data_IF_848489983387
#
_entry.id   IF_848489983387
#
_cell.length_a   1.000
_cell.length_b   1.000
_cell.length_c   1.000
_cell.angle_alpha   90.00
_cell.angle_beta   90.00
_cell.angle_gamma   90.00
#
_symmetry.space_group_name_H-M   'P 1'
#
loop_
_entity.id
_entity.type
_entity.pdbx_description
1 polymer ?
#
# COMPACT_ATOMS: atom_id res chain seq x y z
N UNK A 1 -5.83 16.85 -0.66
CA UNK A 1 -5.91 15.65 -0.42
C UNK A 1 -5.02 15.28 -1.30
N UNK A 2 -4.31 14.15 -1.25
CA UNK A 2 -3.56 12.99 -2.33
C UNK A 2 -4.65 12.32 -3.48
N UNK A 3 -3.88 12.03 -4.41
CA UNK A 3 -5.07 11.75 -5.13
C UNK A 3 -4.14 9.94 -5.13
N UNK A 4 -5.16 8.94 -5.16
CA UNK A 4 -5.04 7.13 -5.37
C UNK A 4 -5.86 6.95 -6.18
N UNK A 5 -4.95 6.08 -7.28
CA UNK A 5 -5.45 5.05 -8.05
C UNK A 5 -4.80 3.79 -8.43
N UNK A 6 -5.75 3.33 -8.44
CA UNK A 6 -5.26 1.33 -7.92
C UNK A 6 -6.03 0.51 -9.15
N UNK A 7 -5.68 0.62 -10.30
CA UNK A 7 -6.36 -0.22 -11.23
C UNK A 7 -6.75 -1.76 -11.12
N UNK A 8 -7.85 -2.34 -10.84
CA UNK A 8 -8.58 -3.31 -11.08
C UNK A 8 -7.74 -3.77 -9.39
N UNK A 9 -7.89 -2.60 -8.55
CA UNK A 9 -7.91 -3.28 -7.18
C UNK A 9 -9.35 -2.62 -6.38
N UNK A 10 -9.80 -3.11 -5.13
CA UNK A 10 -11.12 -2.34 -4.83
C UNK A 10 -10.47 -2.10 -3.25
N UNK A 11 -10.61 -0.91 -3.30
CA UNK A 11 -10.58 -0.06 -2.22
C UNK A 11 -11.29 -0.58 -1.07
N UNK A 12 -11.23 -1.11 0.46
CA UNK A 12 -12.17 -1.60 1.32
C UNK A 12 -12.11 -0.37 2.93
N UNK A 13 -10.55 0.18 2.48
CA UNK A 13 -10.46 0.89 3.96
C UNK A 13 -9.66 1.88 3.22
N UNK A 14 -9.99 3.29 3.43
CA UNK A 14 -9.20 4.58 3.13
C UNK A 14 -9.21 5.63 3.64
N UNK A 15 -8.17 6.09 4.52
CA UNK A 15 -7.85 6.99 5.28
C UNK A 15 -6.75 7.85 4.33
N UNK A 16 -5.84 7.63 3.89
CA UNK A 16 -5.02 7.71 3.34
C UNK A 16 -4.71 9.24 2.37
N UNK A 17 -6.20 8.92 1.66
CA UNK A 17 -6.19 9.82 0.66
C UNK A 17 -6.69 11.22 1.25
N UNK A 18 -6.73 11.68 2.67
CA UNK A 18 -7.28 12.34 3.32
C UNK A 18 -5.61 13.20 3.70
N UNK A 19 -4.62 12.69 3.16
CA UNK A 19 -3.02 13.68 3.32
C UNK A 19 -3.55 14.67 2.86
N UNK A 20 -2.52 15.54 2.76
CA UNK A 20 -1.88 16.27 1.95
C UNK A 20 -0.66 16.66 1.58
N UNK A 21 -0.09 17.29 0.51
CA UNK A 21 0.95 17.55 0.24
C UNK A 21 2.19 18.39 0.86
N UNK A 22 1.98 18.39 2.41
CA UNK A 22 2.17 19.08 3.39
C UNK A 22 3.71 18.06 4.31
N UNK A 23 4.13 18.63 4.72
CA UNK A 23 5.13 17.64 6.15
C UNK A 23 4.36 17.17 7.04
N UNK A 24 5.09 15.88 7.22
CA UNK A 24 4.00 14.94 8.13
C UNK A 24 3.71 15.59 9.49
N UNK A 25 4.97 16.31 10.09
CA UNK A 25 4.74 17.29 11.03
C UNK A 25 3.43 18.08 11.50
N UNK A 26 2.84 18.70 10.03
CA UNK A 26 1.89 19.26 10.08
C UNK A 26 0.48 18.70 10.11
N UNK A 27 0.61 17.18 9.85
CA UNK A 27 -0.82 16.46 9.92
C UNK A 27 -0.52 15.17 10.53
N UNK A 28 0.29 15.36 11.65
CA UNK A 28 -0.18 14.11 12.94
C UNK A 28 -1.05 13.26 13.07
N UNK A 29 -2.24 14.25 13.63
CA UNK A 29 -3.47 13.47 13.58
C UNK A 29 -4.36 12.77 12.92
N UNK A 30 -3.77 12.97 11.29
CA UNK A 30 -4.02 11.47 10.02
C UNK A 30 -2.97 10.61 10.03
N UNK A 31 -2.14 10.61 10.88
CA UNK A 31 -1.15 9.30 10.69
C UNK A 31 -1.38 8.20 11.73
N UNK A 32 -1.94 7.11 11.15
CA UNK A 32 -2.79 5.89 11.92
C UNK A 32 -1.95 4.86 11.49
N UNK A 33 -1.50 3.69 12.61
CA UNK A 33 -1.04 2.35 12.20
C UNK A 33 -2.09 1.82 10.61
N UNK A 34 -3.84 1.93 10.64
CA UNK A 34 -4.74 1.47 9.42
C UNK A 34 -5.01 2.91 8.34
N UNK A 35 -4.24 3.06 7.39
CA UNK A 35 -4.52 4.18 6.50
C UNK A 35 -5.02 3.86 5.33
N UNK A 36 -4.99 2.56 4.74
CA UNK A 36 -5.84 1.77 3.85
C UNK A 36 -5.26 0.50 3.04
N UNK A 37 -6.30 0.09 2.76
CA UNK A 37 -6.62 -1.25 1.92
C UNK A 37 -7.02 -1.75 1.12
N UNK A 38 -6.37 -1.98 -0.16
CA UNK A 38 -7.04 -2.44 -1.47
C UNK A 38 -6.71 -4.11 -1.49
N UNK A 39 -7.96 -4.80 -2.33
CA UNK A 39 -7.86 -5.96 -2.49
C UNK A 39 -7.65 -6.21 -3.68
N UNK A 40 -7.05 -6.96 -4.42
CA UNK A 40 -6.74 -7.49 -5.74
C UNK A 40 -7.04 -8.77 -6.03
N UNK A 41 -7.21 -9.40 -7.16
CA UNK A 41 -7.28 -10.83 -7.42
C UNK A 41 -6.20 -11.40 -7.08
N UNK A 42 -6.44 -12.86 -7.11
CA UNK A 42 -5.30 -13.50 -6.79
C UNK A 42 -5.17 -13.73 -5.37
N UNK A 43 -6.00 -13.43 -4.35
CA UNK A 43 -5.65 -13.15 -2.85
C UNK A 43 -4.31 -12.08 -2.56
N UNK A 44 -3.98 -10.93 -3.48
CA UNK A 44 -3.73 -9.67 -2.94
C UNK A 44 -4.21 -8.70 -2.53
N UNK A 45 -3.55 -7.94 -1.23
CA UNK A 45 -3.58 -7.28 -0.64
C UNK A 45 -2.50 -6.03 -0.35
N UNK A 46 -2.99 -4.68 -0.84
CA UNK A 46 -1.69 -3.62 -0.30
C UNK A 46 -2.43 -3.04 0.82
N UNK A 47 -1.33 -2.87 1.74
CA UNK A 47 -1.91 -2.37 3.04
C UNK A 47 -1.09 -1.28 2.75
N UNK A 48 -1.66 -0.30 4.18
CA UNK A 48 -0.39 0.83 4.17
C UNK A 48 -0.94 1.64 5.39
N UNK A 49 -0.13 1.70 6.57
CA UNK A 49 0.06 2.29 8.11
C UNK A 49 1.27 3.47 8.21
N UNK A 50 1.23 3.91 8.99
CA UNK A 50 1.90 4.88 9.37
C UNK A 50 2.40 4.34 11.14
N UNK A 51 3.79 4.21 11.38
CA UNK A 51 4.30 3.67 12.75
C UNK A 51 5.72 4.49 13.21
N UNK A 52 5.31 5.10 13.94
CA UNK A 52 4.35 4.79 15.39
C UNK A 52 3.07 5.74 14.61
N UNK A 53 1.69 5.22 15.43
CA UNK A 53 0.71 6.02 15.39
C UNK A 53 1.12 7.69 15.35
N UNK A 54 0.58 8.80 14.92
CA UNK A 54 0.62 9.91 15.08
C UNK A 54 2.05 10.50 15.79
N UNK A 55 2.65 9.98 15.10
CA UNK A 55 4.30 10.95 15.33
C UNK A 55 4.86 10.92 14.01
N UNK A 56 5.43 12.58 14.12
CA UNK A 56 5.73 13.02 12.81
C UNK A 56 7.32 12.33 12.40
N UNK A 57 7.81 11.67 13.61
CA UNK A 57 9.50 11.03 13.54
C UNK A 57 9.17 9.28 12.63
N UNK A 58 7.88 8.88 12.92
CA UNK A 58 7.63 7.73 11.92
C UNK A 58 7.51 7.48 10.66
N UNK A 59 7.22 6.58 10.21
CA UNK A 59 7.62 6.19 8.69
C UNK A 59 6.01 5.35 8.03
N UNK A 60 5.47 5.79 6.62
CA UNK A 60 4.55 4.70 6.17
C UNK A 60 5.51 3.46 6.07
N UNK A 61 4.93 2.27 6.35
CA UNK A 61 4.64 0.89 5.79
C UNK A 61 4.11 0.60 5.05
N UNK A 62 4.34 0.14 3.86
CA UNK A 62 3.74 -0.62 2.85
C UNK A 62 3.84 -1.97 2.49
N UNK A 63 2.69 -2.44 2.84
CA UNK A 63 3.07 -4.31 2.32
C UNK A 63 2.15 -4.87 1.27
N UNK A 64 2.47 -5.52 0.62
CA UNK A 64 1.97 -6.27 -0.27
C UNK A 64 2.01 -7.82 0.27
N UNK A 65 0.67 -8.26 0.65
CA UNK A 65 0.32 -9.55 1.31
C UNK A 65 -0.24 -10.58 0.63
N UNK A 66 -0.37 -11.90 0.29
CA UNK A 66 -0.96 -12.87 -0.56
C UNK A 66 -1.31 -14.12 0.18
N UNK A 67 -2.87 -14.33 0.08
CA UNK A 67 -3.81 -15.07 0.91
C UNK A 67 -3.44 -15.28 2.38
N UNK A 68 -3.57 -13.76 2.96
CA UNK A 68 -3.44 -13.15 4.36
C UNK A 68 -2.78 -14.00 5.45
N UNK A 69 -1.11 -14.42 4.44
CA UNK A 69 0.50 -14.16 5.12
C UNK A 69 0.91 -12.86 5.48
N UNK A 70 0.21 -12.30 6.81
CA UNK A 70 1.00 -11.40 7.04
C UNK A 70 2.51 -11.16 7.86
N UNK A 71 2.78 -13.14 8.17
CA UNK A 71 3.75 -12.89 8.34
C UNK A 71 5.16 -13.37 7.58
N UNK A 72 4.84 -13.50 6.34
CA UNK A 72 5.62 -13.31 4.99
C UNK A 72 4.93 -12.36 3.92
N UNK A 73 5.02 -11.31 4.15
CA UNK A 73 4.69 -10.06 2.92
C UNK A 73 4.99 -10.65 1.29
N UNK A 74 4.72 -10.53 0.49
CA UNK A 74 5.43 -10.64 -1.01
C UNK A 74 6.50 -9.26 -0.73
N UNK A 75 5.76 -8.00 -0.32
CA UNK A 75 6.93 -6.92 -0.59
C UNK A 75 6.48 -6.31 0.74
N UNK A 76 7.67 -5.80 1.24
CA UNK A 76 7.64 -4.53 2.27
C UNK A 76 8.05 -3.41 2.05
N UNK A 77 7.86 -2.58 1.62
CA UNK A 77 8.70 -0.94 2.04
C UNK A 77 8.27 0.39 2.94
N UNK A 78 9.23 1.22 3.40
CA UNK A 78 8.61 2.28 4.06
C UNK A 78 9.17 3.25 2.95
N UNK A 79 8.33 4.35 3.33
CA UNK A 79 8.09 6.00 2.87
C UNK A 79 7.83 6.60 4.12
N UNK A 80 8.46 8.25 3.78
CA UNK A 80 8.37 9.20 4.51
C UNK A 80 7.39 10.23 4.44
N UNK A 81 7.54 10.67 3.05
CA UNK A 81 7.15 12.13 2.67
C UNK A 81 6.09 11.44 1.91
N UNK A 82 4.73 11.95 0.97
CA UNK A 82 3.77 11.98 0.21
C UNK A 82 4.29 11.28 -0.96
N UNK A 83 5.31 12.29 -1.70
CA UNK A 83 6.12 11.68 -3.02
C UNK A 83 6.51 10.41 -3.38
N UNK A 84 7.40 10.16 -1.72
CA UNK A 84 8.02 8.69 -1.66
C UNK A 84 6.80 7.80 -1.32
N UNK A 85 5.94 7.94 -1.09
CA UNK A 85 5.09 7.04 -0.51
C UNK A 85 3.78 6.61 -1.83
N UNK A 86 3.67 7.82 -2.85
CA UNK A 86 3.15 7.80 -3.69
C UNK A 86 3.68 7.06 -4.96
N UNK A 87 4.87 6.92 -5.41
CA UNK A 87 6.07 5.88 -5.65
C UNK A 87 6.18 4.46 -5.55
N UNK A 88 6.01 4.34 -4.15
CA UNK A 88 6.40 3.12 -3.69
C UNK A 88 4.83 2.39 -3.75
N UNK A 89 3.64 3.17 -3.56
CA UNK A 89 2.53 2.53 -4.25
C UNK A 89 2.53 2.10 -5.45
N UNK A 90 3.12 2.94 -6.49
CA UNK A 90 3.27 2.23 -7.90
C UNK A 90 4.00 1.13 -7.91
N UNK A 91 5.13 1.18 -7.39
CA UNK A 91 6.07 -0.22 -7.27
C UNK A 91 5.14 -1.28 -6.61
N UNK A 92 4.55 -0.92 -5.56
CA UNK A 92 3.55 -2.20 -4.77
C UNK A 92 2.47 -2.83 -6.05
N UNK A 93 2.21 -1.65 -6.58
CA UNK A 93 1.29 -2.27 -7.56
C UNK A 93 1.36 -3.11 -8.94
N UNK A 94 2.86 -2.74 -9.42
CA UNK A 94 3.42 -3.27 -10.33
C UNK A 94 4.29 -4.27 -9.84
N UNK A 95 4.41 -4.85 -8.70
CA UNK A 95 4.81 -5.82 -7.87
C UNK A 95 3.11 -7.09 -8.20
N UNK A 96 2.20 -6.77 -7.65
CA UNK A 96 0.92 -7.29 -7.89
C UNK A 96 0.68 -7.77 -9.04
N UNK A 97 1.02 -6.86 -10.39
CA UNK A 97 0.60 -6.91 -11.48
C UNK A 97 1.10 -8.18 -12.28
N UNK A 98 2.43 -8.27 -11.57
CA UNK A 98 3.85 -9.28 -12.24
C UNK A 98 3.36 -10.40 -11.56
N UNK A 99 2.63 -10.72 -10.50
CA UNK A 99 2.46 -11.63 -9.78
C UNK A 99 1.34 -12.55 -10.32
N UNK A 100 0.66 -11.47 -10.76
CA UNK A 100 -1.02 -12.33 -11.05
C UNK A 100 -0.43 -12.82 -13.03
N UNK A 101 0.58 -12.00 -13.92
CA UNK A 101 0.96 -12.35 -14.70
C UNK A 101 1.23 -13.39 -14.85
N UNK A 102 2.22 -13.59 -14.21
CA UNK A 102 3.27 -15.24 -13.88
C UNK A 102 2.53 -16.03 -13.42
N UNK A 103 1.38 -16.33 -12.64
CA UNK A 103 0.42 -17.10 -12.43
C UNK A 103 -0.25 -18.01 -13.56
N UNK A 104 -0.68 -16.57 -14.36
CA UNK A 104 -1.49 -16.66 -15.58
C UNK A 104 -0.69 -17.20 -16.55
N UNK A 105 0.54 -16.99 -16.44
CA UNK A 105 1.21 -17.76 -17.61
C UNK A 105 1.72 -19.69 -17.34
N UNK A 106 1.70 -19.96 -15.97
CA UNK A 106 1.66 -20.88 -15.40
C UNK A 106 0.79 -21.82 -15.95
N UNK A 107 -0.84 -21.06 -15.53
CA UNK A 107 -1.54 -21.56 -15.62
C UNK A 107 -1.99 -22.20 -17.25
N UNK A 108 -1.43 -21.55 -18.12
CA UNK A 108 -1.32 -21.53 -19.13
C UNK A 108 -0.57 -22.46 -20.15
N UNK A 109 0.82 -22.80 -19.40
CA UNK A 109 1.84 -23.76 -19.75
C UNK A 109 1.09 -25.23 -19.31
N UNK A 110 -0.20 -25.79 -18.63
CA UNK A 110 -0.55 -26.33 -18.28
C UNK A 110 -1.56 -26.84 -19.27
#
# INVERSE_FOLDING_TARGET
MIRLNFTDGTITHDDLSRLRHVAMAKQTDLLKEDMLQVEFAGGFLLDVGWYPEFDAAGDFRINVIKNHDWDRPVMALTAHETADLIEKLDIAQHIIKDQLRNSNLESSAL
#
